data_IF_144780553423
#
_entry.id   IF_144780553423
#
_cell.length_a   1.000
_cell.length_b   1.000
_cell.length_c   1.000
_cell.angle_alpha   90.00
_cell.angle_beta   90.00
_cell.angle_gamma   90.00
#
_symmetry.space_group_name_H-M   'P 1'
#
loop_
_entity.id
_entity.type
_entity.pdbx_description
1 polymer ?
#
# COMPACT_ATOMS: atom_id res chain seq x y z
N UNK A 1 -17.16 -33.29 -13.33
CA UNK A 1 -17.39 -32.93 -11.45
C UNK A 1 -16.10 -34.36 -10.85
N UNK A 2 -14.96 -33.83 -10.48
CA UNK A 2 -14.19 -34.77 -9.67
C UNK A 2 -14.91 -34.40 -8.03
N UNK A 3 -15.26 -35.93 -7.41
CA UNK A 3 -15.59 -36.09 -6.39
C UNK A 3 -14.29 -36.73 -5.36
N UNK A 4 -13.84 -35.95 -4.49
CA UNK A 4 -12.77 -36.83 -3.44
C UNK A 4 -13.82 -37.16 -2.47
N UNK A 5 -13.04 -38.31 -2.66
CA UNK A 5 -13.39 -38.99 -0.75
C UNK A 5 -12.47 -38.65 0.02
N UNK A 6 -13.32 -38.82 1.36
CA UNK A 6 -12.40 -38.57 2.58
C UNK A 6 -12.04 -39.58 3.41
N UNK A 7 -10.17 -39.92 3.42
CA UNK A 7 -9.94 -40.40 3.56
C UNK A 7 -9.53 -40.26 4.97
N UNK A 8 -10.32 -40.78 6.29
CA UNK A 8 -9.46 -40.67 7.74
C UNK A 8 -8.20 -41.46 8.04
N UNK A 9 -7.26 -41.09 8.03
CA UNK A 9 -6.15 -41.56 8.70
C UNK A 9 -5.20 -41.30 9.72
N UNK A 10 -5.83 -41.70 10.96
CA UNK A 10 -4.95 -41.80 12.03
C UNK A 10 -4.24 -40.98 12.58
N UNK A 11 -4.83 -40.69 14.14
CA UNK A 11 -4.17 -40.09 15.33
C UNK A 11 -2.76 -39.30 15.37
N UNK A 12 -2.90 -38.26 15.61
CA UNK A 12 -1.85 -37.05 16.21
C UNK A 12 -0.58 -37.54 16.70
N UNK A 13 0.57 -37.61 16.45
CA UNK A 13 1.50 -38.54 16.97
C UNK A 13 1.89 -37.46 18.56
N UNK A 14 2.33 -38.37 19.87
CA UNK A 14 2.34 -37.64 20.94
C UNK A 14 4.19 -37.09 20.59
N UNK A 15 3.99 -35.69 20.34
CA UNK A 15 5.29 -35.27 20.46
C UNK A 15 6.16 -35.23 21.67
N UNK A 16 7.29 -36.11 21.11
CA UNK A 16 8.49 -35.57 22.37
C UNK A 16 9.19 -34.77 22.32
N UNK A 17 8.71 -33.65 23.20
CA UNK A 17 9.60 -32.32 22.82
C UNK A 17 11.10 -32.55 22.83
N UNK A 18 11.49 -31.93 22.14
CA UNK A 18 13.28 -32.44 22.34
C UNK A 18 13.27 -30.69 22.69
N UNK A 19 14.21 -30.69 23.54
CA UNK A 19 14.28 -28.99 24.89
C UNK A 19 14.90 -28.02 23.74
N UNK A 20 14.59 -26.98 23.64
CA UNK A 20 14.86 -25.98 22.96
C UNK A 20 16.56 -25.72 23.52
N UNK A 21 16.82 -25.29 22.21
CA UNK A 21 18.98 -24.76 22.08
C UNK A 21 18.65 -23.55 22.15
N UNK A 22 18.17 -22.66 23.35
CA UNK A 22 18.84 -21.48 24.02
C UNK A 22 20.09 -20.65 23.88
N UNK A 23 19.89 -19.84 22.45
CA UNK A 23 21.71 -19.32 22.53
C UNK A 23 20.97 -17.85 22.94
N UNK A 24 21.51 -17.54 24.58
CA UNK A 24 21.13 -16.57 24.98
C UNK A 24 19.84 -15.81 25.68
N UNK A 25 19.44 -14.76 25.03
CA UNK A 25 18.16 -14.48 25.04
C UNK A 25 17.09 -14.39 24.05
N UNK A 26 17.74 -15.16 23.14
CA UNK A 26 17.15 -15.75 21.79
C UNK A 26 16.65 -17.06 21.40
N UNK A 27 15.70 -17.44 21.39
CA UNK A 27 14.82 -19.11 21.25
C UNK A 27 14.98 -19.04 19.65
N UNK A 28 16.31 -19.98 19.33
CA UNK A 28 16.47 -20.36 17.80
C UNK A 28 15.30 -21.66 17.64
N UNK A 29 13.91 -21.07 16.71
CA UNK A 29 12.90 -22.35 16.93
C UNK A 29 13.61 -23.03 14.89
N UNK A 30 13.54 -24.27 15.28
CA UNK A 30 13.87 -24.83 14.15
C UNK A 30 12.52 -25.17 13.36
N UNK A 31 12.74 -24.09 12.34
CA UNK A 31 11.36 -24.18 11.66
C UNK A 31 10.73 -25.34 11.13
N UNK A 32 11.04 -26.50 10.49
CA UNK A 32 11.57 -27.88 10.09
C UNK A 32 10.08 -28.58 11.07
N UNK A 33 10.25 -28.69 12.38
CA UNK A 33 9.52 -28.81 13.81
C UNK A 33 8.08 -28.39 14.03
N UNK A 34 8.33 -27.20 13.12
CA UNK A 34 7.06 -26.08 13.76
C UNK A 34 6.33 -25.54 12.23
N UNK A 35 6.29 -26.94 11.35
CA UNK A 35 5.00 -25.87 10.01
C UNK A 35 4.56 -24.97 9.99
N UNK A 36 3.70 -24.39 11.28
CA UNK A 36 2.60 -23.40 11.51
C UNK A 36 3.84 -22.24 11.67
N UNK A 37 4.79 -22.59 12.31
CA UNK A 37 5.52 -21.01 12.39
C UNK A 37 6.47 -20.74 11.17
N UNK A 38 5.98 -21.70 10.04
CA UNK A 38 6.92 -21.52 8.22
C UNK A 38 6.33 -20.29 8.01
N UNK A 39 5.07 -20.77 8.30
CA UNK A 39 3.92 -19.70 7.16
C UNK A 39 3.86 -18.11 7.98
N UNK A 40 4.19 -18.34 9.73
CA UNK A 40 4.26 -16.82 9.88
C UNK A 40 5.86 -16.31 9.83
N UNK A 41 6.42 -16.97 9.75
CA UNK A 41 7.86 -16.37 9.52
C UNK A 41 8.01 -15.84 8.10
N UNK A 42 7.50 -16.44 6.69
CA UNK A 42 7.29 -16.15 5.35
C UNK A 42 6.17 -14.69 5.41
N UNK A 43 5.56 -15.18 6.22
CA UNK A 43 3.94 -13.66 6.13
C UNK A 43 4.86 -12.52 6.73
N UNK A 44 5.23 -12.49 8.23
CA UNK A 44 5.88 -11.51 8.48
C UNK A 44 7.32 -10.43 7.84
N UNK A 45 8.26 -11.58 6.91
CA UNK A 45 8.94 -10.95 6.44
C UNK A 45 8.06 -9.96 5.20
N UNK A 46 7.16 -10.51 4.48
CA UNK A 46 6.28 -9.98 3.54
C UNK A 46 5.20 -8.73 3.95
N UNK A 47 5.12 -8.84 5.54
CA UNK A 47 5.08 -7.49 6.30
C UNK A 47 5.61 -6.53 6.13
N UNK A 48 6.80 -6.75 6.55
CA UNK A 48 8.10 -6.16 6.67
C UNK A 48 8.42 -5.25 5.53
N UNK A 49 8.41 -6.08 4.77
CA UNK A 49 8.80 -5.54 3.15
C UNK A 49 7.69 -4.52 2.79
N UNK A 50 6.35 -5.30 2.99
CA UNK A 50 5.43 -4.38 1.82
C UNK A 50 5.15 -3.08 2.94
N UNK A 51 5.62 -2.91 4.12
CA UNK A 51 5.95 -1.58 5.05
C UNK A 51 7.12 -0.98 4.88
N UNK A 52 8.25 -1.49 4.84
CA UNK A 52 9.45 -0.72 3.89
C UNK A 52 8.99 -0.04 2.35
N UNK A 53 8.60 -0.73 1.99
CA UNK A 53 7.76 -0.26 0.38
C UNK A 53 6.63 0.95 0.21
N UNK A 54 5.73 0.80 1.57
CA UNK A 54 4.80 2.03 1.84
C UNK A 54 5.78 3.33 1.73
N UNK A 55 6.57 2.97 3.20
CA UNK A 55 7.45 4.39 3.61
C UNK A 55 8.52 4.65 2.67
N UNK A 56 8.87 3.89 1.85
CA UNK A 56 9.72 4.33 0.30
C UNK A 56 8.42 5.55 -0.87
N UNK A 57 7.65 4.38 -1.01
CA UNK A 57 6.54 5.61 -1.35
C UNK A 57 6.54 6.79 -1.01
N UNK A 58 6.17 6.77 0.31
CA UNK A 58 5.70 8.10 1.06
C UNK A 58 6.82 9.02 1.04
N UNK A 59 8.43 8.49 1.21
CA UNK A 59 9.37 9.75 1.29
C UNK A 59 9.20 9.83 -0.52
N UNK A 60 9.30 9.42 -1.22
CA UNK A 60 9.41 9.35 -2.88
C UNK A 60 8.03 10.80 -2.98
N UNK A 61 7.37 10.68 -2.62
CA UNK A 61 6.24 11.75 -2.61
C UNK A 61 6.38 13.07 -2.35
N UNK A 62 7.23 12.97 -1.27
CA UNK A 62 7.64 13.72 -0.27
C UNK A 62 9.24 14.99 -1.28
N UNK A 63 9.76 13.76 -1.29
CA UNK A 63 10.47 14.42 -2.48
C UNK A 63 10.11 15.11 -3.67
N UNK A 64 9.55 14.92 -4.83
CA UNK A 64 8.70 15.27 -5.67
C UNK A 64 8.12 16.12 -5.45
N UNK A 65 7.15 16.36 -3.98
CA UNK A 65 6.25 17.27 -3.81
C UNK A 65 7.64 19.07 -2.92
N UNK A 66 8.62 18.52 -2.85
CA UNK A 66 9.52 19.23 -2.24
C UNK A 66 10.48 20.23 -3.89
N UNK A 67 10.30 19.55 -4.71
CA UNK A 67 11.24 20.19 -5.97
C UNK A 67 10.44 21.11 -6.69
N UNK A 68 9.01 21.26 -6.28
CA UNK A 68 8.09 22.73 -6.80
C UNK A 68 6.45 22.45 -6.45
N UNK A 69 6.08 23.15 -7.32
CA UNK A 69 4.38 23.16 -7.03
C UNK A 69 4.16 22.21 -8.27
N UNK A 70 3.22 21.30 -7.37
CA UNK A 70 2.45 20.38 -7.49
C UNK A 70 1.11 20.99 -8.21
N UNK A 71 0.56 20.58 -9.10
CA UNK A 71 -0.30 20.70 -9.59
C UNK A 71 -1.32 19.29 -10.18
N UNK A 72 -2.71 19.37 -9.42
CA UNK A 72 -3.62 18.43 -9.54
C UNK A 72 -4.45 18.48 -10.14
N UNK A 73 -4.90 17.48 -10.68
CA UNK A 73 -6.49 17.99 -11.67
C UNK A 73 -6.65 18.93 -12.63
N UNK A 74 -5.49 19.24 -13.14
CA UNK A 74 -5.19 20.20 -13.86
C UNK A 74 -4.47 19.87 -15.68
N UNK A 75 -4.90 19.81 -16.24
CA UNK A 75 -4.63 20.63 -17.48
C UNK A 75 -3.94 21.97 -18.57
N UNK A 76 -3.25 21.65 -19.30
CA UNK A 76 -2.98 22.94 -20.32
C UNK A 76 -3.72 22.10 -21.81
N UNK A 77 -4.44 23.71 -22.03
CA UNK A 77 -5.47 23.02 -23.25
C UNK A 77 -5.09 24.58 -24.04
N UNK A 78 -4.59 24.17 -24.95
CA UNK A 78 -4.62 25.34 -26.38
C UNK A 78 -5.96 26.48 -26.60
N UNK A 79 -5.66 27.56 -27.14
CA UNK A 79 -6.77 28.40 -27.28
C UNK A 79 -6.32 28.94 -28.72
N UNK A 80 -7.11 29.65 -29.17
CA UNK A 80 -6.96 30.41 -30.53
C UNK A 80 -7.68 31.37 -30.57
N UNK A 81 -7.28 32.94 -30.67
CA UNK A 81 -7.68 33.85 -30.88
C UNK A 81 -7.11 34.52 -32.43
N UNK A 82 -8.28 35.17 -33.01
CA UNK A 82 -8.35 35.78 -34.33
C UNK A 82 -8.07 37.24 -33.77
N UNK A 83 -7.01 37.96 -34.25
CA UNK A 83 -7.06 39.52 -34.01
C UNK A 83 -6.46 39.83 -35.30
N UNK A 84 -6.83 41.11 -36.13
CA UNK A 84 -7.04 41.63 -37.16
C UNK A 84 -5.97 40.44 -38.34
N UNK A 85 -6.80 39.22 -38.58
CA UNK A 85 -6.95 38.66 -40.09
C UNK A 85 -5.82 37.03 -39.21
N UNK A 86 -4.89 38.02 -37.98
CA UNK A 86 -4.21 36.82 -38.16
C UNK A 86 -4.65 35.80 -36.73
N UNK A 87 -4.23 34.74 -37.07
CA UNK A 87 -4.57 33.82 -35.99
C UNK A 87 -3.35 33.41 -34.88
N UNK A 88 -3.91 33.62 -33.59
CA UNK A 88 -2.56 33.18 -32.69
C UNK A 88 -3.25 32.51 -31.54
N UNK A 89 -2.16 31.86 -31.43
CA UNK A 89 -2.12 30.09 -30.40
C UNK A 89 -2.28 30.61 -28.97
N UNK A 90 -2.72 30.39 -28.08
CA UNK A 90 -2.25 30.48 -26.53
C UNK A 90 -2.26 29.73 -25.68
N UNK A 91 -2.11 29.45 -24.35
CA UNK A 91 -2.49 28.30 -23.58
C UNK A 91 -3.08 28.97 -22.41
N UNK A 92 -4.24 28.09 -21.91
CA UNK A 92 -4.61 27.98 -20.35
C UNK A 92 -4.14 26.53 -19.40
N UNK A 93 -4.25 27.07 -18.38
CA UNK A 93 -4.78 26.18 -17.60
C UNK A 93 -6.34 26.04 -17.08
N UNK A 94 -6.38 24.59 -17.05
CA UNK A 94 -7.62 24.47 -16.67
C UNK A 94 -7.73 23.40 -15.40
N UNK A 95 -8.34 23.40 -14.14
CA UNK A 95 -8.51 22.58 -13.26
C UNK A 95 -9.82 22.31 -12.97
N UNK A 96 -10.20 21.07 -12.38
CA UNK A 96 -11.44 20.48 -12.34
C UNK A 96 -11.53 21.01 -10.42
N UNK A 97 -12.92 21.48 -10.05
CA UNK A 97 -13.13 21.79 -8.79
C UNK A 97 -13.59 21.23 -8.17
N UNK A 98 -13.78 19.70 -8.55
CA UNK A 98 -14.68 18.86 -7.58
C UNK A 98 -16.34 19.46 -7.23
N UNK A 99 -16.86 20.12 -7.89
CA UNK A 99 -17.74 20.59 -7.93
C UNK A 99 -18.69 20.96 -9.24
N UNK A 100 -19.93 20.52 -8.97
CA UNK A 100 -20.82 20.24 -10.14
C UNK A 100 -21.59 21.81 -10.87
N UNK A 101 -21.64 21.58 -12.14
CA UNK A 101 -22.90 22.94 -12.42
C UNK A 101 -23.79 22.49 -12.55
N UNK A 102 -24.93 23.35 -12.29
CA UNK A 102 -26.29 22.74 -12.33
C UNK A 102 -26.83 22.19 -13.28
N UNK A 103 -26.22 22.19 -14.35
CA UNK A 103 -26.42 21.40 -15.67
C UNK A 103 -25.71 19.65 -15.33
N UNK A 104 -25.10 19.88 -14.05
CA UNK A 104 -24.48 18.21 -13.56
C UNK A 104 -22.93 18.01 -14.26
N UNK A 105 -22.81 18.23 -15.28
CA UNK A 105 -21.23 18.67 -16.04
C UNK A 105 -20.43 19.28 -14.59
N UNK A 106 -19.03 18.75 -14.32
CA UNK A 106 -17.88 19.27 -13.96
C UNK A 106 -17.65 21.09 -14.16
N UNK A 107 -17.91 21.43 -13.09
CA UNK A 107 -16.95 22.59 -12.82
C UNK A 107 -15.62 22.58 -13.10
N UNK A 108 -14.87 23.37 -14.06
CA UNK A 108 -13.94 23.69 -14.30
C UNK A 108 -13.23 25.07 -14.32
N UNK A 109 -12.65 25.60 -13.96
CA UNK A 109 -12.15 26.95 -13.44
C UNK A 109 -10.70 27.18 -14.70
N UNK A 110 -10.52 28.40 -15.36
CA UNK A 110 -9.64 28.66 -16.08
C UNK A 110 -9.04 29.57 -15.89
N UNK A 111 -7.58 29.64 -16.16
CA UNK A 111 -6.42 30.60 -15.88
C UNK A 111 -5.72 30.86 -17.42
N UNK A 112 -5.95 31.96 -18.15
CA UNK A 112 -5.17 32.45 -18.99
C UNK A 112 -3.42 32.03 -18.63
N UNK A 113 -2.50 31.36 -19.25
CA UNK A 113 -0.96 31.23 -18.92
C UNK A 113 0.03 31.97 -19.82
N UNK A 114 0.69 33.00 -19.35
CA UNK A 114 1.89 33.67 -19.94
C UNK A 114 2.90 32.54 -20.75
N UNK A 115 3.34 32.80 -21.99
CA UNK A 115 4.17 31.58 -23.02
C UNK A 115 5.28 31.20 -21.86
N UNK A 116 5.95 32.13 -20.78
CA UNK A 116 7.25 31.57 -20.17
C UNK A 116 6.33 31.09 -18.83
N UNK A 117 5.11 30.94 -18.02
CA UNK A 117 4.88 29.79 -17.23
C UNK A 117 4.29 28.20 -18.22
N UNK A 118 3.99 28.72 -19.36
CA UNK A 118 3.75 27.24 -19.82
C UNK A 118 4.44 25.88 -19.12
N UNK A 119 5.96 25.99 -19.69
CA UNK A 119 6.81 25.14 -19.40
C UNK A 119 7.04 24.54 -17.50
N UNK A 120 6.91 26.14 -16.77
CA UNK A 120 6.66 25.72 -15.53
C UNK A 120 5.42 25.12 -15.00
N UNK A 121 4.55 25.27 -15.50
CA UNK A 121 3.15 25.12 -15.36
C UNK A 121 3.11 23.49 -15.93
N UNK A 122 3.64 22.76 -17.07
CA UNK A 122 3.45 21.48 -17.52
C UNK A 122 4.50 20.61 -16.70
N UNK A 123 5.64 21.36 -15.60
CA UNK A 123 6.24 20.34 -15.19
C UNK A 123 5.82 20.26 -13.42
N UNK A 124 4.96 21.24 -13.17
CA UNK A 124 4.08 21.18 -12.30
C UNK A 124 2.56 20.25 -12.17
N UNK A 125 2.40 19.76 -13.51
CA UNK A 125 0.93 18.74 -13.76
C UNK A 125 1.95 17.42 -13.82
N UNK A 126 2.87 17.53 -14.25
CA UNK A 126 3.66 15.87 -14.63
C UNK A 126 3.82 15.87 -13.13
N UNK A 127 4.73 16.26 -12.59
CA UNK A 127 4.59 16.41 -10.69
C UNK A 127 3.50 15.70 -10.24
N UNK A 128 2.24 16.08 -10.26
CA UNK A 128 1.22 16.05 -9.52
C UNK A 128 0.60 15.18 -10.06
N UNK A 129 0.73 14.40 -11.46
CA UNK A 129 0.39 12.71 -12.37
C UNK A 129 1.49 11.80 -11.36
N UNK A 130 2.60 12.06 -11.27
CA UNK A 130 3.64 11.15 -10.72
C UNK A 130 3.08 11.05 -9.65
N UNK A 131 2.97 11.88 -8.20
CA UNK A 131 2.69 12.02 -7.39
C UNK A 131 1.25 10.73 -7.22
N UNK A 132 0.32 11.58 -7.65
CA UNK A 132 -0.78 10.67 -7.58
C UNK A 132 -1.41 9.36 -8.47
N UNK A 133 0.20 8.96 -9.22
CA UNK A 133 0.21 7.25 -9.51
C UNK A 133 0.81 6.63 -8.05
N UNK A 134 1.93 7.15 -7.40
CA UNK A 134 2.34 6.99 -6.56
C UNK A 134 1.63 6.68 -5.03
N UNK A 135 0.54 7.62 -4.92
CA UNK A 135 -0.53 7.56 -3.84
C UNK A 135 -1.35 6.07 -3.97
N UNK A 136 -2.03 5.85 -5.68
CA UNK A 136 -2.63 5.16 -6.16
C UNK A 136 -2.10 3.76 -5.74
N UNK A 137 -0.69 3.50 -5.92
CA UNK A 137 0.11 2.19 -5.58
C UNK A 137 -0.07 2.41 -4.19
N UNK A 138 0.55 3.36 -3.30
CA UNK A 138 0.28 2.98 -1.82
C UNK A 138 -0.47 2.96 -1.55
N UNK A 139 -1.96 3.15 -2.35
CA UNK A 139 -3.37 2.51 -1.70
C UNK A 139 -3.65 1.51 -1.40
N UNK A 140 -3.15 0.64 -2.98
CA UNK A 140 -3.40 -0.29 -3.32
C UNK A 140 -2.79 -1.60 -2.19
N UNK A 141 -1.06 -0.86 -2.25
CA UNK A 141 -0.35 -1.38 -0.65
C UNK A 141 -0.82 -1.80 0.48
N UNK A 142 -1.55 -0.61 1.05
CA UNK A 142 -2.35 -0.25 1.80
C UNK A 142 -3.66 -1.34 2.79
N UNK A 143 -3.86 -1.21 1.39
CA UNK A 143 -5.61 -2.77 1.44
C UNK A 143 -4.76 -3.45 1.12
N UNK A 144 -3.51 -4.15 0.87
CA UNK A 144 -3.00 -5.62 0.67
C UNK A 144 -2.43 -5.78 1.95
N UNK A 145 -1.68 -4.74 3.04
CA UNK A 145 -1.24 -4.65 4.54
C UNK A 145 -2.86 -5.18 5.29
N UNK A 146 -4.13 -4.26 4.89
CA UNK A 146 -4.91 -4.23 5.90
C UNK A 146 -5.55 -5.69 5.96
N UNK A 147 -6.09 -6.06 4.48
CA UNK A 147 -6.42 -7.85 4.21
C UNK A 147 -5.30 -8.88 4.73
N UNK A 148 -3.94 -8.21 4.44
CA UNK A 148 -2.86 -9.28 5.19
C UNK A 148 -3.28 -9.46 6.74
N UNK A 149 -3.16 -8.46 7.73
CA UNK A 149 -3.34 -8.01 9.06
C UNK A 149 -4.70 -8.62 9.02
N UNK A 150 -5.60 -8.75 9.03
CA UNK A 150 -6.75 -9.56 9.13
C UNK A 150 -6.77 -10.95 8.97
N UNK A 151 -5.96 -11.58 8.13
CA UNK A 151 -6.26 -12.80 7.64
C UNK A 151 -5.56 -13.63 9.29
N UNK A 152 -3.82 -12.83 9.80
CA UNK A 152 -3.29 -12.60 10.72
C UNK A 152 -4.33 -12.77 12.24
N UNK A 153 -4.94 -11.92 12.60
CA UNK A 153 -6.09 -12.26 13.67
C UNK A 153 -6.50 -13.13 13.60
N UNK A 154 -7.37 -13.16 12.13
CA UNK A 154 -8.33 -14.76 11.87
C UNK A 154 -7.56 -16.36 12.43
N UNK A 155 -6.13 -16.11 11.94
CA UNK A 155 -5.33 -17.36 12.56
C UNK A 155 -5.01 -17.08 13.96
N UNK A 156 -4.43 -16.45 14.67
CA UNK A 156 -4.14 -15.97 15.53
C UNK A 156 -5.67 -16.37 16.72
N UNK A 157 -6.86 -16.01 16.61
CA UNK A 157 -8.18 -16.50 16.93
C UNK A 157 -8.31 -17.87 16.88
N UNK A 158 -7.74 -18.49 16.13
CA UNK A 158 -8.40 -19.69 15.22
C UNK A 158 -6.99 -20.69 16.54
N UNK A 159 -5.90 -20.49 16.36
CA UNK A 159 -4.68 -20.99 17.30
C UNK A 159 -5.24 -21.26 18.92
N UNK A 160 -5.48 -19.96 19.45
CA UNK A 160 -6.33 -19.60 20.83
C UNK A 160 -6.79 -20.49 20.91
N UNK A 161 -8.33 -20.94 20.67
CA UNK A 161 -9.54 -21.57 19.87
C UNK A 161 -9.17 -23.30 20.44
N UNK A 162 -7.89 -23.57 19.83
CA UNK A 162 -7.38 -24.94 19.78
C UNK A 162 -6.34 -25.37 20.84
N UNK A 163 -6.43 -24.39 21.61
CA UNK A 163 -5.84 -24.94 23.05
C UNK A 163 -4.15 -25.14 23.06
N UNK A 164 -3.77 -24.21 21.62
CA UNK A 164 -2.16 -23.92 21.69
C UNK A 164 -1.75 -22.59 22.54
N UNK A 165 -2.30 -22.67 24.15
CA UNK A 165 -1.77 -21.62 24.49
C UNK A 165 -0.74 -21.60 25.20
N UNK A 166 0.21 -22.73 24.75
CA UNK A 166 2.01 -23.26 25.24
C UNK A 166 2.30 -22.35 24.07
N UNK A 167 2.04 -22.17 23.44
CA UNK A 167 3.57 -21.00 21.89
C UNK A 167 3.05 -20.14 22.10
N UNK A 168 1.66 -19.16 22.58
CA UNK A 168 1.43 -17.72 23.11
C UNK A 168 1.99 -17.62 24.46
N UNK A 169 1.95 -18.47 25.49
CA UNK A 169 2.63 -18.09 26.41
C UNK A 169 4.54 -17.67 26.12
N UNK A 170 5.24 -18.11 25.14
CA UNK A 170 6.64 -17.41 24.65
C UNK A 170 6.38 -15.49 24.20
N UNK A 171 6.12 -14.99 25.43
CA UNK A 171 6.17 -13.68 25.51
C UNK A 171 7.44 -12.75 23.97
N UNK A 172 7.76 -13.04 23.69
CA UNK A 172 8.65 -12.98 22.57
C UNK A 172 7.32 -12.90 21.69
N UNK A 173 6.81 -13.75 20.95
CA UNK A 173 5.68 -14.24 19.43
C UNK A 173 4.42 -13.00 20.38
N UNK A 174 4.09 -13.11 21.32
CA UNK A 174 2.99 -12.37 21.69
C UNK A 174 3.90 -10.98 21.59
N UNK A 175 4.55 -10.07 22.50
CA UNK A 175 5.08 -9.04 22.23
C UNK A 175 5.53 -8.70 20.75
N UNK A 176 5.91 -9.60 19.78
CA UNK A 176 6.21 -9.27 18.82
C UNK A 176 4.97 -9.04 17.91
N UNK A 177 3.86 -9.88 17.89
CA UNK A 177 2.66 -9.82 17.26
C UNK A 177 2.09 -8.33 18.05
N UNK A 178 2.13 -7.87 18.93
CA UNK A 178 1.53 -6.39 19.49
C UNK A 178 2.85 -5.74 19.31
N UNK A 179 3.81 -5.80 18.70
CA UNK A 179 4.44 -4.90 18.21
C UNK A 179 5.12 -4.42 16.60
N UNK A 180 4.78 -5.47 15.87
CA UNK A 180 4.09 -5.76 14.52
C UNK A 180 2.80 -4.88 14.12
N UNK A 181 1.98 -4.79 15.59
CA UNK A 181 0.56 -4.50 14.87
C UNK A 181 0.54 -2.81 15.41
#
# INVERSE_FOLDING_TARGET
MQVFTLETVERCPVFQVATPQVLGTSIVLNLEEFPELNWLSAYLTTLNTLQSECDRLCHSIQTIAAEGDVYRNCWIEPYTKIKNEKKYTYYQLRRLTGERKKSGQPKVKTKHLSHRAVGEVRAAIARGEQIAALEKQQEQMKVQLSRLKQIVWGTDRRLERMGFQNLMTNQSINQFIKGCL
#
